data_IF_022679659883
#
_entry.id   IF_022679659883
#
_cell.length_a   1.000
_cell.length_b   1.000
_cell.length_c   1.000
_cell.angle_alpha   90.00
_cell.angle_beta   90.00
_cell.angle_gamma   90.00
#
_symmetry.space_group_name_H-M   'P 1'
#
loop_
_entity.id
_entity.type
_entity.pdbx_description
1 polymer ?
#
# COMPACT_ATOMS: atom_id res chain seq x y z
N UNK A 1 41.75 -47.99 -15.39
CA UNK A 1 40.34 -47.96 -15.68
C UNK A 1 39.50 -46.96 -14.56
N UNK A 2 40.72 -45.73 -13.54
CA UNK A 2 39.92 -44.81 -12.70
C UNK A 2 39.84 -43.09 -13.08
N UNK A 3 40.50 -42.98 -14.13
CA UNK A 3 40.21 -41.51 -14.20
C UNK A 3 39.18 -41.01 -14.99
N UNK A 4 38.63 -41.39 -15.74
CA UNK A 4 37.41 -41.18 -16.57
C UNK A 4 35.88 -40.89 -15.16
N UNK A 5 35.89 -41.64 -14.47
CA UNK A 5 34.74 -41.96 -13.44
C UNK A 5 34.74 -40.76 -12.70
N UNK A 6 36.18 -39.89 -12.40
CA UNK A 6 36.27 -39.08 -10.81
C UNK A 6 35.96 -37.84 -11.78
N UNK A 7 36.27 -37.76 -13.27
CA UNK A 7 35.86 -36.41 -13.93
C UNK A 7 34.57 -35.99 -14.20
N UNK A 8 33.58 -37.20 -14.60
CA UNK A 8 32.00 -37.60 -14.69
C UNK A 8 31.35 -37.46 -13.59
N UNK A 9 32.05 -37.63 -12.15
CA UNK A 9 31.00 -37.38 -10.83
C UNK A 9 31.51 -36.19 -10.41
N UNK A 10 32.28 -35.30 -11.01
CA UNK A 10 32.57 -33.93 -10.76
C UNK A 10 31.90 -32.76 -11.36
N UNK A 11 31.63 -33.78 -12.79
CA UNK A 11 31.17 -32.18 -13.57
C UNK A 11 29.43 -32.68 -13.47
N UNK A 12 28.99 -33.97 -13.27
CA UNK A 12 27.77 -33.95 -12.52
C UNK A 12 27.43 -33.44 -11.29
N UNK A 13 28.11 -33.75 -10.19
CA UNK A 13 28.35 -32.90 -9.34
C UNK A 13 28.23 -31.36 -9.05
N UNK A 14 28.79 -30.97 -10.34
CA UNK A 14 29.06 -29.30 -10.34
C UNK A 14 27.79 -28.30 -10.83
N UNK A 15 27.49 -29.65 -11.79
CA UNK A 15 25.84 -29.14 -13.03
C UNK A 15 24.66 -29.31 -11.94
N UNK A 16 24.80 -30.14 -10.85
CA UNK A 16 23.45 -30.77 -10.38
C UNK A 16 23.41 -29.73 -9.01
N UNK A 17 24.45 -29.27 -8.97
CA UNK A 17 24.86 -28.05 -7.28
C UNK A 17 24.21 -26.60 -7.70
N UNK A 18 24.65 -26.31 -9.21
CA UNK A 18 24.57 -25.15 -9.86
C UNK A 18 23.22 -25.04 -10.03
N UNK A 19 22.86 -26.13 -10.37
CA UNK A 19 20.93 -26.19 -10.70
C UNK A 19 19.91 -26.09 -9.35
N UNK A 20 20.48 -26.83 -8.34
CA UNK A 20 19.94 -26.35 -6.61
C UNK A 20 20.31 -25.36 -6.25
N UNK A 21 21.46 -24.96 -6.38
CA UNK A 21 21.41 -23.79 -5.58
C UNK A 21 20.92 -22.69 -6.78
N UNK A 22 20.61 -22.71 -7.74
CA UNK A 22 19.81 -21.69 -9.03
C UNK A 22 18.36 -21.93 -8.48
N UNK A 23 17.87 -23.12 -8.30
CA UNK A 23 16.49 -23.39 -7.46
C UNK A 23 16.21 -22.85 -6.01
N UNK A 24 16.66 -23.12 -5.45
CA UNK A 24 16.84 -22.66 -3.74
C UNK A 24 16.61 -20.96 -3.83
N UNK A 25 17.73 -20.34 -4.77
CA UNK A 25 17.68 -18.65 -5.01
C UNK A 25 16.57 -18.20 -5.77
N UNK A 26 15.90 -19.03 -6.44
CA UNK A 26 14.83 -18.92 -7.23
C UNK A 26 13.34 -18.80 -6.27
N UNK A 27 13.37 -19.84 -5.11
CA UNK A 27 12.64 -20.06 -3.95
C UNK A 27 12.96 -19.11 -2.66
N UNK A 28 13.89 -18.63 -2.45
CA UNK A 28 14.41 -17.75 -1.29
C UNK A 28 13.84 -16.40 -2.34
N UNK A 29 14.05 -16.20 -3.41
CA UNK A 29 13.72 -14.50 -4.19
C UNK A 29 12.49 -14.96 -4.59
N UNK A 30 11.19 -15.41 -4.75
CA UNK A 30 9.92 -15.60 -4.96
C UNK A 30 9.22 -15.67 -3.14
N UNK A 31 10.04 -16.28 -1.85
CA UNK A 31 9.49 -15.92 -1.28
C UNK A 31 9.78 -14.80 -0.62
N UNK A 32 10.69 -13.99 -0.59
CA UNK A 32 11.12 -12.63 -0.48
C UNK A 32 10.44 -11.62 -0.72
N UNK A 33 9.92 -11.99 -2.60
CA UNK A 33 9.09 -11.43 -3.15
C UNK A 33 7.97 -11.62 -2.61
N UNK A 34 7.32 -12.77 -2.35
CA UNK A 34 6.06 -12.75 -1.82
C UNK A 34 5.96 -11.97 -0.37
N UNK A 35 6.94 -12.10 0.43
CA UNK A 35 6.66 -11.98 1.93
C UNK A 35 6.34 -10.15 1.77
N UNK A 36 7.50 -9.54 0.52
CA UNK A 36 7.30 -7.96 0.42
C UNK A 36 6.38 -7.54 0.05
N UNK A 37 5.73 -7.89 -0.93
CA UNK A 37 4.59 -7.88 -1.19
C UNK A 37 3.43 -7.93 0.11
N UNK A 38 3.58 -9.39 0.66
CA UNK A 38 2.36 -9.01 1.85
C UNK A 38 2.89 -7.61 2.37
N UNK A 39 4.11 -7.50 3.05
CA UNK A 39 3.99 -6.56 4.00
C UNK A 39 3.86 -4.70 3.54
N UNK A 40 3.69 -4.73 2.11
CA UNK A 40 3.33 -3.58 1.70
C UNK A 40 2.11 -3.44 1.63
N UNK A 41 1.20 -4.61 1.20
CA UNK A 41 0.07 -4.51 1.24
C UNK A 41 -0.82 -4.35 2.45
N UNK A 42 -0.05 -5.07 3.80
CA UNK A 42 -0.39 -4.71 5.19
C UNK A 42 -0.28 -3.31 5.61
N UNK A 43 0.58 -2.72 4.62
CA UNK A 43 0.74 -0.96 4.95
C UNK A 43 -0.41 -0.35 4.46
N UNK A 44 -0.40 -0.68 2.78
CA UNK A 44 -1.55 -0.21 2.43
C UNK A 44 -3.32 -0.28 3.30
N UNK A 45 -3.07 -1.65 4.03
CA UNK A 45 -4.68 -1.38 5.22
C UNK A 45 -4.07 -0.56 6.19
N UNK A 46 -3.39 -0.50 7.10
CA UNK A 46 -2.85 0.40 7.55
C UNK A 46 -3.11 1.69 7.74
N UNK A 47 -2.34 2.27 6.35
CA UNK A 47 -2.69 3.48 5.84
C UNK A 47 -3.98 4.07 5.65
N UNK A 48 -4.64 2.93 5.06
CA UNK A 48 -6.23 3.15 4.89
C UNK A 48 -7.12 3.53 6.02
N UNK A 49 -6.59 2.93 7.12
CA UNK A 49 -7.10 3.25 8.31
C UNK A 49 -6.60 4.82 8.73
N UNK A 50 -5.95 5.08 8.93
CA UNK A 50 -4.68 6.85 9.31
C UNK A 50 -5.63 7.70 8.09
N UNK A 51 -6.17 7.20 6.51
CA UNK A 51 -6.84 7.91 6.06
C UNK A 51 -8.66 8.52 7.04
N UNK A 52 -9.04 7.38 7.18
CA UNK A 52 -10.54 8.16 8.04
C UNK A 52 -10.21 8.72 9.26
N UNK A 53 -8.79 8.53 10.36
CA UNK A 53 -9.10 9.32 11.11
C UNK A 53 -8.44 10.81 10.82
N UNK A 54 -8.08 10.83 9.78
CA UNK A 54 -7.77 12.07 9.00
C UNK A 54 -8.89 12.58 8.32
N UNK A 55 -9.57 12.34 7.88
CA UNK A 55 -10.90 12.27 7.59
C UNK A 55 -12.11 13.31 8.71
N UNK A 56 -12.20 12.31 9.95
CA UNK A 56 -12.56 12.76 11.27
C UNK A 56 -11.99 13.28 11.77
N UNK A 57 -10.57 14.11 12.12
CA UNK A 57 -9.58 14.99 12.27
C UNK A 57 -10.13 16.70 11.57
N UNK A 58 -10.17 16.28 10.22
CA UNK A 58 -9.77 17.12 9.41
C UNK A 58 -11.19 18.22 9.32
N UNK A 59 -12.50 17.09 9.28
CA UNK A 59 -13.97 17.93 9.80
C UNK A 59 -13.81 17.99 11.09
N UNK A 60 -13.46 17.74 12.18
CA UNK A 60 -13.80 18.24 13.73
C UNK A 60 -13.12 19.61 14.08
N UNK A 61 -11.62 19.33 13.23
CA UNK A 61 -11.22 20.90 13.62
C UNK A 61 -11.00 21.63 12.63
N UNK A 62 -12.04 21.69 11.52
CA UNK A 62 -12.37 22.36 10.85
C UNK A 62 -13.66 23.69 11.41
N UNK A 63 -14.06 22.88 12.20
CA UNK A 63 -15.57 23.10 13.22
C UNK A 63 -15.19 24.15 15.06
N UNK A 64 -13.90 23.88 15.16
CA UNK A 64 -13.51 24.12 16.35
C UNK A 64 -12.22 25.38 16.58
N UNK A 65 -11.63 24.98 15.12
CA UNK A 65 -10.54 26.17 15.00
C UNK A 65 -10.87 27.16 14.44
N UNK A 66 -9.53 28.77 14.15
CA UNK A 66 -9.80 29.43 12.86
C UNK A 66 -9.00 29.11 11.42
N UNK A 67 -9.02 29.60 10.53
CA UNK A 67 -8.64 28.68 9.46
C UNK A 67 -7.43 28.61 9.30
N UNK A 68 -6.27 29.58 10.30
CA UNK A 68 -4.89 29.87 10.22
C UNK A 68 -4.36 28.67 10.67
N UNK A 69 -5.18 28.65 12.74
CA UNK A 69 -5.09 27.25 12.76
C UNK A 69 -5.08 25.92 12.23
N UNK A 70 -6.28 25.87 11.57
CA UNK A 70 -6.68 24.84 11.24
C UNK A 70 -5.70 24.25 9.60
N UNK A 71 -5.02 25.56 9.21
CA UNK A 71 -4.52 25.00 7.96
C UNK A 71 -2.79 24.62 8.25
N UNK A 72 -2.60 24.98 9.54
CA UNK A 72 -0.74 24.67 10.54
C UNK A 72 -1.28 23.26 10.88
N UNK A 73 -2.17 22.82 11.47
CA UNK A 73 -2.73 21.14 12.23
C UNK A 73 -2.97 20.67 10.71
N UNK A 74 -3.04 20.81 9.77
CA UNK A 74 -3.20 19.81 8.49
C UNK A 74 -2.32 19.44 7.74
N UNK A 75 -1.89 20.54 7.64
CA UNK A 75 -0.52 20.87 6.77
C UNK A 75 0.15 19.64 6.47
N UNK A 76 0.76 18.85 7.70
CA UNK A 76 1.60 18.20 7.87
C UNK A 76 1.32 16.73 7.62
N UNK A 77 -0.02 16.55 7.80
CA UNK A 77 -0.65 15.51 8.43
C UNK A 77 -1.52 14.51 6.99
N UNK A 78 -1.55 15.00 5.79
CA UNK A 78 -2.23 14.27 4.68
C UNK A 78 -1.55 12.62 4.88
N UNK A 79 -2.10 11.26 5.26
CA UNK A 79 -1.28 10.05 4.77
C UNK A 79 -1.78 10.00 3.39
N UNK A 80 -2.11 10.68 2.62
CA UNK A 80 -3.09 10.13 0.54
C UNK A 80 -1.67 10.81 0.27
N UNK A 81 -0.40 11.17 0.36
CA UNK A 81 0.54 11.32 0.01
C UNK A 81 1.25 9.64 -0.22
N UNK A 82 1.47 9.20 0.71
CA UNK A 82 1.93 7.92 1.16
C UNK A 82 0.82 6.62 0.50
N UNK A 83 -0.21 6.52 0.90
CA UNK A 83 -0.94 5.97 -0.04
C UNK A 83 -0.38 5.89 -1.70
N UNK A 84 -0.38 6.64 -1.81
CA UNK A 84 -0.21 6.97 -3.82
C UNK A 84 0.92 6.38 -4.01
N UNK A 85 1.99 6.89 -2.96
CA UNK A 85 3.39 6.14 -3.43
C UNK A 85 3.73 4.20 -3.32
N UNK A 86 2.92 3.85 -2.86
CA UNK A 86 2.72 2.73 -2.41
C UNK A 86 1.93 2.01 -3.15
N UNK A 87 0.56 2.39 -3.71
CA UNK A 87 0.22 2.17 -4.81
C UNK A 87 0.69 1.80 -6.56
N UNK A 88 1.59 3.33 -6.73
CA UNK A 88 2.50 3.29 -8.18
C UNK A 88 3.30 2.10 -7.76
N UNK A 89 4.21 1.81 -6.89
CA UNK A 89 5.30 1.01 -6.98
C UNK A 89 4.74 -0.56 -7.03
N UNK A 90 3.39 -0.95 -6.09
CA UNK A 90 3.34 -1.93 -5.69
C UNK A 90 2.39 -2.78 -5.59
N UNK A 91 1.08 -2.03 -6.15
CA UNK A 91 -0.34 -2.69 -6.33
C UNK A 91 -0.90 -1.50 -6.91
N UNK A 92 -0.52 -1.43 -8.11
CA UNK A 92 -0.68 -0.68 -9.54
C UNK A 92 -2.72 -0.88 -9.95
N UNK A 93 -2.97 -2.15 -9.53
CA UNK A 93 -4.59 -2.73 -9.28
C UNK A 93 -5.38 -1.61 -8.81
N UNK A 94 -4.58 -0.70 -7.49
CA UNK A 94 -5.86 -0.35 -6.56
C UNK A 94 -5.73 1.55 -7.21
N UNK A 95 -5.00 1.69 -8.68
CA UNK A 95 -5.04 3.27 -8.88
C UNK A 95 -6.17 4.19 -9.22
N UNK A 96 -7.56 3.24 -9.61
CA UNK A 96 -8.52 3.93 -9.92
C UNK A 96 -9.54 3.73 -8.47
N UNK A 97 -9.26 3.06 -7.75
CA UNK A 97 -10.14 3.24 -6.45
C UNK A 97 -9.29 4.28 -5.63
N UNK A 98 -8.32 4.89 -6.11
CA UNK A 98 -7.24 5.88 -4.90
C UNK A 98 -7.77 6.62 -5.68
N UNK A 99 -7.99 6.73 -7.04
CA UNK A 99 -8.14 8.42 -7.88
C UNK A 99 -9.69 9.03 -7.50
N UNK A 100 -10.60 7.73 -7.66
CA UNK A 100 -11.84 8.20 -6.65
C UNK A 100 -11.59 8.59 -5.16
N UNK A 101 -10.92 8.34 -4.53
CA UNK A 101 -10.23 8.41 -2.88
C UNK A 101 -10.01 9.98 -2.88
N UNK A 102 -8.89 10.52 -3.56
CA UNK A 102 -8.15 11.57 -3.55
C UNK A 102 -9.30 12.20 -4.66
N UNK A 103 -9.93 12.67 -5.41
CA UNK A 103 -11.16 13.29 -5.50
C UNK A 103 -11.99 13.79 -4.79
N UNK A 104 -12.73 12.94 -3.89
CA UNK A 104 -13.40 13.00 -2.72
C UNK A 104 -12.50 14.11 -1.54
N UNK A 105 -11.42 13.53 -1.05
CA UNK A 105 -10.47 14.03 -0.49
C UNK A 105 -10.76 15.41 -0.55
N UNK A 106 -9.71 15.90 -1.83
CA UNK A 106 -9.90 17.19 -2.38
C UNK A 106 -10.94 17.99 -2.45
N UNK A 107 -12.11 17.22 -2.86
CA UNK A 107 -13.45 18.28 -2.77
C UNK A 107 -13.71 18.42 -1.11
N UNK A 108 -13.55 17.69 -0.32
CA UNK A 108 -13.43 18.50 1.26
C UNK A 108 -12.27 18.88 1.41
N UNK A 109 -11.62 19.17 0.95
CA UNK A 109 -9.88 20.02 1.56
C UNK A 109 -10.53 21.70 0.62
N UNK A 110 -11.23 21.43 -0.24
CA UNK A 110 -11.62 22.70 -1.27
C UNK A 110 -11.75 24.00 0.11
N UNK A 111 -12.28 24.97 -0.74
CA UNK A 111 -11.68 26.35 -0.24
C UNK A 111 -13.27 26.54 1.45
N UNK A 112 -13.99 25.72 0.90
CA UNK A 112 -14.98 25.85 1.87
C UNK A 112 -14.59 25.51 3.17
N UNK A 113 -14.69 26.93 4.39
CA UNK A 113 -14.82 26.44 5.33
C UNK A 113 -15.76 27.41 6.61
N UNK A 114 -16.11 26.62 7.57
CA UNK A 114 -16.10 25.15 7.70
C UNK A 114 -16.58 24.17 6.82
N UNK A 115 -15.82 22.65 6.78
CA UNK A 115 -15.74 21.77 5.86
C UNK A 115 -17.22 21.66 6.16
N UNK A 116 -18.29 21.43 5.33
CA UNK A 116 -19.40 21.09 5.27
C UNK A 116 -19.47 19.62 5.56
N UNK A 117 -20.79 18.95 6.20
CA UNK A 117 -21.09 17.68 6.88
C UNK A 117 -21.32 16.81 5.32
N UNK A 118 -21.94 17.21 4.18
CA UNK A 118 -21.93 16.64 2.88
C UNK A 118 -21.08 16.28 2.21
N UNK A 119 -19.41 17.20 1.98
CA UNK A 119 -18.44 16.84 1.87
C UNK A 119 -17.75 15.46 2.50
N UNK A 120 -17.56 15.71 3.92
CA UNK A 120 -17.05 15.04 5.03
C UNK A 120 -17.15 13.57 5.03
N UNK A 121 -19.07 13.52 5.01
CA UNK A 121 -19.54 12.18 4.44
C UNK A 121 -18.81 11.26 3.17
N UNK A 122 -19.48 11.96 2.08
CA UNK A 122 -18.82 11.80 0.38
C UNK A 122 -17.36 11.26 0.92
N UNK A 123 -16.42 11.90 1.33
CA UNK A 123 -15.18 11.78 1.64
C UNK A 123 -15.13 10.28 2.46
N UNK A 124 -15.65 10.46 3.67
CA UNK A 124 -15.68 9.10 5.21
C UNK A 124 -16.00 8.01 3.91
N UNK A 125 -17.27 8.02 3.11
CA UNK A 125 -17.86 6.71 2.42
C UNK A 125 -16.74 6.57 1.55
N UNK A 126 -15.90 7.80 0.60
CA UNK A 126 -14.91 6.74 -0.13
C UNK A 126 -13.32 6.11 0.34
N UNK A 127 -13.47 6.51 1.82
CA UNK A 127 -12.46 6.22 2.07
C UNK A 127 -12.79 4.47 3.18
N UNK A 128 -13.85 3.96 3.48
CA UNK A 128 -14.32 3.40 3.72
C UNK A 128 -14.62 2.60 2.95
N UNK A 129 -14.66 2.65 1.39
CA UNK A 129 -15.30 1.66 0.31
C UNK A 129 -13.85 1.48 0.29
N UNK A 130 -12.48 1.91 0.06
CA UNK A 130 -11.24 1.72 -0.01
C UNK A 130 -10.91 0.68 0.81
N UNK A 131 -10.84 0.82 2.27
CA UNK A 131 -10.86 0.31 3.07
C UNK A 131 -11.06 -1.21 2.77
N UNK A 132 -12.11 -1.34 2.51
CA UNK A 132 -13.43 -2.81 1.85
C UNK A 132 -12.28 -3.28 1.31
N UNK A 133 -12.11 -2.60 0.03
CA UNK A 133 -11.63 -3.12 -1.10
C UNK A 133 -10.21 -3.93 -1.18
N UNK A 134 -9.63 -3.27 -0.11
CA UNK A 134 -8.13 -3.16 0.11
C UNK A 134 -8.26 -4.98 1.20
N UNK A 135 -8.99 -4.64 2.10
CA UNK A 135 -9.11 -5.77 2.98
C UNK A 135 -9.76 -7.05 2.28
N UNK A 136 -10.98 -6.81 1.44
CA UNK A 136 -11.28 -7.77 0.48
C UNK A 136 -9.82 -8.33 -0.34
N UNK A 137 -9.37 -7.80 -1.30
CA UNK A 137 -8.19 -8.20 -2.11
C UNK A 137 -7.37 -9.20 -0.98
N UNK A 138 -6.90 -8.59 0.09
CA UNK A 138 -6.15 -9.43 1.57
C UNK A 138 -6.43 -10.66 1.15
N UNK A 139 -7.83 -10.71 1.73
CA UNK A 139 -8.45 -11.98 1.96
C UNK A 139 -8.57 -12.98 1.03
N UNK A 140 -8.55 -12.40 -0.31
CA UNK A 140 -8.66 -13.37 -1.49
C UNK A 140 -7.60 -13.69 -2.38
N UNK A 141 -6.27 -13.42 -2.15
CA UNK A 141 -5.20 -13.13 -2.52
C UNK A 141 -4.27 -13.77 -1.26
N UNK A 142 -4.56 -14.16 0.04
CA UNK A 142 -4.08 -14.68 0.96
C UNK A 142 -5.09 -15.64 1.62
#
# INVERSE_FOLDING_TARGET
>A
MEVITTILGTALGGIIGYFFSRLQWKKVLKHEESAYKLERKRKLAELSYEIIEYIRDYYCNSKVMNIGEFMACMSGRNPMKKILAIVVTSTPEFSGEIDVLKKHIDQMMGPDYPVSEEKYRAALDAANQFGRNVTSYIKHHY
#
